data_IF_269563994954
#
_entry.id   IF_269563994954
#
_cell.length_a   1.000
_cell.length_b   1.000
_cell.length_c   1.000
_cell.angle_alpha   90.00
_cell.angle_beta   90.00
_cell.angle_gamma   90.00
#
_symmetry.space_group_name_H-M   'P 1'
#
loop_
_entity.id
_entity.type
_entity.pdbx_description
1 polymer ?
#
# COMPACT_ATOMS: atom_id res chain seq x y z
N UNK A 1 10.54 50.81 30.79
CA UNK A 1 10.44 49.18 30.45
C UNK A 1 10.73 49.06 28.96
N UNK A 2 11.21 48.27 28.50
CA UNK A 2 10.98 47.95 27.31
C UNK A 2 10.22 46.69 26.53
N UNK A 3 9.18 46.72 25.27
CA UNK A 3 8.98 45.80 25.39
C UNK A 3 9.27 44.14 24.69
N UNK A 4 8.69 43.27 25.66
CA UNK A 4 9.20 42.09 25.44
C UNK A 4 9.06 41.50 23.79
N UNK A 5 9.98 41.39 23.02
CA UNK A 5 9.83 40.71 21.77
C UNK A 5 10.08 39.63 21.64
N UNK A 6 9.00 38.84 21.64
CA UNK A 6 8.84 37.06 21.12
C UNK A 6 9.34 36.73 19.99
N UNK A 7 10.99 36.27 20.54
CA UNK A 7 12.28 35.73 19.79
C UNK A 7 11.41 34.64 19.07
N UNK A 8 10.11 34.23 18.08
CA UNK A 8 9.91 32.79 17.57
C UNK A 8 10.82 32.33 16.63
N UNK A 9 12.03 32.09 17.41
CA UNK A 9 12.78 31.21 16.16
C UNK A 9 11.41 30.38 15.70
N UNK A 10 11.98 29.92 14.32
CA UNK A 10 11.34 28.87 13.62
C UNK A 10 11.68 27.64 14.10
N UNK A 11 10.75 26.75 14.57
CA UNK A 11 10.81 25.71 15.00
C UNK A 11 11.96 25.17 14.30
N UNK A 12 13.03 24.42 14.98
CA UNK A 12 14.14 23.50 14.18
C UNK A 12 13.28 22.84 13.39
N UNK A 13 13.96 22.59 12.14
CA UNK A 13 13.39 21.73 10.95
C UNK A 13 13.35 20.48 11.30
N UNK A 14 13.15 19.56 11.14
CA UNK A 14 13.56 17.87 11.47
C UNK A 14 14.03 18.00 10.62
N UNK A 15 15.36 16.54 10.62
CA UNK A 15 16.00 16.05 9.66
C UNK A 15 15.40 15.57 8.30
N UNK A 16 15.91 15.61 7.16
CA UNK A 16 15.13 14.92 6.04
C UNK A 16 14.88 13.38 6.28
N UNK A 17 13.91 12.82 5.99
CA UNK A 17 13.89 11.40 6.28
C UNK A 17 14.01 10.68 4.98
N UNK A 18 15.45 9.95 4.70
CA UNK A 18 15.33 9.54 2.95
C UNK A 18 14.62 7.65 3.67
N UNK A 19 14.08 7.04 2.61
CA UNK A 19 13.87 5.48 2.80
C UNK A 19 14.34 5.32 1.31
N UNK A 20 15.17 4.01 1.42
CA UNK A 20 15.61 3.09 0.65
C UNK A 20 14.86 1.62 0.51
N UNK A 21 14.07 1.29 -0.07
CA UNK A 21 14.11 -0.53 -0.24
C UNK A 21 15.37 -1.12 -0.91
N UNK A 22 15.75 -1.61 -0.54
CA UNK A 22 17.18 -2.41 -1.01
C UNK A 22 18.01 -0.81 -1.84
N UNK A 23 17.92 -1.09 -3.14
CA UNK A 23 18.10 0.19 -4.03
C UNK A 23 17.69 0.98 -4.16
N UNK A 24 16.21 1.13 -4.23
CA UNK A 24 15.30 1.74 -4.86
C UNK A 24 15.40 3.07 -3.45
N UNK A 25 15.16 4.24 -4.36
CA UNK A 25 14.37 5.22 -3.22
C UNK A 25 13.09 5.76 -3.42
N UNK A 26 12.39 5.13 -2.07
CA UNK A 26 11.59 5.63 -1.93
C UNK A 26 10.61 6.86 -1.36
N UNK A 27 9.62 7.34 -1.76
CA UNK A 27 9.28 8.57 -1.16
C UNK A 27 8.32 8.79 -0.18
N UNK A 28 8.70 9.58 0.79
CA UNK A 28 8.76 9.54 2.16
C UNK A 28 6.90 10.29 2.09
N UNK A 29 5.97 9.64 2.58
CA UNK A 29 4.66 9.96 2.73
C UNK A 29 4.14 10.69 3.77
N UNK A 30 4.62 9.67 5.01
CA UNK A 30 4.81 9.96 6.05
C UNK A 30 5.51 10.03 7.07
N UNK A 31 6.50 10.57 8.42
CA UNK A 31 7.66 10.21 8.72
C UNK A 31 7.12 11.08 10.29
N UNK A 32 7.03 10.25 11.17
CA UNK A 32 6.86 10.86 12.28
C UNK A 32 6.55 9.48 13.74
N UNK A 33 6.09 10.66 14.99
CA UNK A 33 5.89 9.83 16.22
C UNK A 33 4.37 9.75 16.30
N UNK A 34 3.95 8.34 16.15
CA UNK A 34 2.28 7.90 16.03
C UNK A 34 1.84 7.68 17.31
N UNK A 35 2.64 7.29 18.42
CA UNK A 35 2.15 6.87 19.69
C UNK A 35 3.38 7.47 20.77
N UNK A 36 3.16 7.26 21.69
CA UNK A 36 5.14 7.54 22.82
C UNK A 36 5.45 6.30 22.71
N UNK A 37 7.04 6.38 22.13
CA UNK A 37 8.17 5.39 21.56
C UNK A 37 7.71 4.67 20.67
N UNK A 38 6.51 5.20 19.77
CA UNK A 38 6.20 4.49 18.06
C UNK A 38 6.29 5.49 17.11
N UNK A 39 7.70 5.35 16.60
CA UNK A 39 8.37 6.30 15.46
C UNK A 39 7.19 5.12 14.15
N UNK A 40 6.68 5.69 13.01
CA UNK A 40 6.59 5.43 11.91
C UNK A 40 6.43 5.98 10.75
N UNK A 41 6.95 5.47 9.85
CA UNK A 41 6.98 5.95 8.46
C UNK A 41 6.71 5.01 7.59
N UNK A 42 5.46 6.00 6.73
CA UNK A 42 4.88 5.64 5.02
C UNK A 42 5.51 5.88 4.13
N UNK A 43 5.74 4.76 3.40
CA UNK A 43 6.88 5.02 2.08
C UNK A 43 5.69 3.97 1.07
N UNK A 44 5.15 4.54 -0.14
CA UNK A 44 5.06 3.27 -1.02
C UNK A 44 5.66 2.34 -1.23
N UNK A 45 5.38 1.21 -2.12
CA UNK A 45 6.49 0.06 -2.42
C UNK A 45 6.85 0.53 -4.06
N UNK A 46 7.82 0.98 -4.58
CA UNK A 46 8.16 1.01 -5.77
C UNK A 46 7.46 0.01 -6.87
N UNK A 47 7.07 0.50 -7.71
CA UNK A 47 6.29 -0.44 -8.54
C UNK A 47 6.83 -1.24 -9.85
N UNK A 48 8.18 -1.16 -9.49
CA UNK A 48 9.72 -1.67 -10.49
C UNK A 48 9.95 -3.05 -9.23
N UNK A 49 9.77 -3.45 -8.48
CA UNK A 49 10.07 -4.15 -7.78
C UNK A 49 9.54 -5.76 -7.59
N UNK A 50 10.38 -6.50 -7.98
CA UNK A 50 9.86 -7.75 -8.15
C UNK A 50 9.42 -8.45 -7.33
N UNK A 51 9.10 -9.61 -7.36
CA UNK A 51 7.91 -10.53 -5.32
C UNK A 51 9.47 -10.91 -5.30
N UNK A 52 9.35 -10.72 -3.88
CA UNK A 52 10.67 -11.29 -3.02
C UNK A 52 11.03 -10.19 -1.69
N UNK A 53 12.16 -10.21 -0.88
CA UNK A 53 12.24 -9.71 0.46
C UNK A 53 13.35 -8.83 0.40
N UNK A 54 13.09 -7.50 0.23
CA UNK A 54 13.97 -6.52 0.13
C UNK A 54 14.00 -5.93 1.58
N UNK A 55 15.33 -5.92 1.81
CA UNK A 55 15.86 -4.97 3.00
C UNK A 55 15.33 -3.73 3.19
N UNK A 56 15.26 -2.86 4.07
CA UNK A 56 14.42 -1.26 4.02
C UNK A 56 15.97 -1.02 5.25
N UNK A 57 15.90 0.06 4.54
CA UNK A 57 17.17 1.18 5.12
C UNK A 57 16.34 2.88 4.89
N UNK A 58 15.94 2.99 6.37
CA UNK A 58 15.94 4.62 6.68
C UNK A 58 16.94 5.30 7.37
N UNK A 59 17.22 6.83 6.33
CA UNK A 59 18.54 7.40 6.72
C UNK A 59 17.67 8.70 7.08
N UNK A 60 17.94 9.16 8.46
CA UNK A 60 17.70 10.09 9.60
C UNK A 60 18.45 10.97 9.73
N UNK A 61 18.76 12.14 9.01
CA UNK A 61 20.17 13.22 9.59
C UNK A 61 21.26 12.55 9.85
N UNK A 62 21.74 11.70 8.89
CA UNK A 62 22.60 10.90 8.82
C UNK A 62 22.95 9.81 9.85
N UNK A 63 21.89 9.38 10.36
CA UNK A 63 21.78 8.13 11.12
C UNK A 63 21.03 7.11 10.64
N UNK A 64 21.51 5.70 10.25
CA UNK A 64 20.90 4.76 9.10
C UNK A 64 20.67 3.64 10.13
N UNK A 65 19.47 3.56 9.79
CA UNK A 65 18.51 2.12 10.22
C UNK A 65 19.18 0.60 9.97
N UNK A 66 19.75 -0.02 11.04
CA UNK A 66 20.50 -1.32 10.50
C UNK A 66 19.27 -2.33 9.43
N UNK A 67 19.75 -3.36 8.62
CA UNK A 67 18.89 -4.11 7.78
C UNK A 67 18.22 -5.32 8.10
N UNK A 68 17.55 -5.07 9.42
CA UNK A 68 17.04 -6.29 10.16
C UNK A 68 15.65 -6.19 9.54
N UNK A 69 15.03 -5.07 9.08
CA UNK A 69 13.78 -5.46 8.27
C UNK A 69 13.63 -5.83 6.78
N UNK A 70 12.94 -6.84 6.85
CA UNK A 70 12.97 -7.34 5.37
C UNK A 70 11.49 -7.06 5.22
N UNK A 71 11.48 -6.75 3.74
CA UNK A 71 9.96 -6.43 3.64
C UNK A 71 9.40 -7.51 2.77
N UNK A 72 8.97 -8.46 2.67
CA UNK A 72 8.57 -9.42 1.42
C UNK A 72 7.34 -8.26 0.39
N UNK A 73 7.75 -8.34 -0.55
CA UNK A 73 6.84 -8.12 -1.54
C UNK A 73 6.30 -8.83 -2.28
N UNK A 74 4.84 -8.53 -2.45
CA UNK A 74 4.02 -9.72 -3.23
C UNK A 74 3.28 -8.48 -3.96
N UNK A 75 3.21 -8.72 -5.21
CA UNK A 75 2.39 -8.23 -6.37
C UNK A 75 1.36 -9.47 -5.91
N UNK A 76 0.06 -8.69 -5.43
CA UNK A 76 -0.95 -9.31 -5.75
C UNK A 76 -1.65 -9.07 -7.16
N UNK A 77 -1.83 -10.45 -7.75
CA UNK A 77 -2.86 -10.28 -8.85
C UNK A 77 -4.16 -10.28 -8.33
N UNK A 78 -4.64 -9.04 -8.43
CA UNK A 78 -6.14 -8.84 -7.91
C UNK A 78 -6.83 -10.02 -8.60
N UNK A 79 -6.71 -10.84 -8.24
CA UNK A 79 -8.13 -11.79 -9.06
C UNK A 79 -8.76 -10.79 -9.00
N UNK A 80 -9.47 -10.48 -9.92
CA UNK A 80 -10.81 -10.34 -10.32
C UNK A 80 -11.64 -11.25 -9.88
N UNK A 81 -12.22 -10.73 -8.71
CA UNK A 81 -13.19 -11.78 -7.80
C UNK A 81 -14.49 -11.93 -9.11
N UNK A 82 -14.24 -12.88 -9.69
CA UNK A 82 -14.86 -13.09 -10.87
C UNK A 82 -16.16 -13.41 -10.48
N UNK A 83 -17.06 -12.23 -11.15
CA UNK A 83 -18.39 -12.56 -10.31
C UNK A 83 -18.85 -13.73 -9.91
N UNK A 84 -19.47 -14.28 -9.46
CA UNK A 84 -20.24 -15.16 -8.78
C UNK A 84 -21.48 -14.98 -9.94
N UNK A 85 -21.29 -15.86 -10.86
CA UNK A 85 -22.57 -15.41 -12.09
C UNK A 85 -23.95 -15.40 -11.12
N UNK A 86 -24.09 -14.49 -11.28
CA UNK A 86 -25.52 -13.84 -10.41
C UNK A 86 -26.62 -14.33 -11.25
N UNK A 87 -27.42 -15.32 -11.24
CA UNK A 87 -28.48 -15.94 -11.85
C UNK A 87 -28.99 -14.90 -11.98
N UNK A 88 -29.11 -14.68 -13.38
CA UNK A 88 -29.71 -13.63 -13.97
C UNK A 88 -31.20 -14.17 -14.34
N UNK A 89 -32.42 -13.29 -13.11
CA UNK A 89 -33.52 -14.14 -13.74
C UNK A 89 -34.35 -14.38 -14.51
N UNK A 90 -33.71 -13.70 -15.69
CA UNK A 90 -34.41 -13.43 -17.00
C UNK A 90 -33.54 -14.62 -18.03
N UNK A 91 -32.39 -15.42 -17.50
CA UNK A 91 -32.08 -16.43 -18.28
C UNK A 91 -33.06 -17.63 -18.27
N UNK A 92 -34.37 -18.10 -17.43
CA UNK A 92 -35.29 -18.67 -17.79
C UNK A 92 -35.22 -18.77 -19.47
N UNK A 93 -35.59 -17.88 -19.89
CA UNK A 93 -36.36 -17.92 -21.26
C UNK A 93 -35.38 -18.56 -22.22
N UNK A 94 -34.17 -18.84 -21.89
CA UNK A 94 -33.01 -20.13 -22.16
C UNK A 94 -33.08 -20.51 -22.56
N UNK A 95 -33.91 -21.78 -21.62
CA UNK A 95 -34.05 -23.54 -21.18
C UNK A 95 -35.57 -24.10 -22.15
N UNK A 96 -36.54 -22.77 -22.00
CA UNK A 96 -37.59 -23.68 -22.80
C UNK A 96 -37.09 -24.47 -23.46
N UNK A 97 -36.73 -23.39 -25.37
CA UNK A 97 -36.39 -24.42 -26.42
C UNK A 97 -36.27 -25.57 -25.94
N UNK A 98 -34.90 -26.27 -25.25
CA UNK A 98 -33.89 -27.11 -24.28
C UNK A 98 -35.00 -28.28 -23.80
N UNK A 99 -35.70 -27.38 -23.20
CA UNK A 99 -36.54 -28.90 -22.24
C UNK A 99 -37.69 -29.12 -23.15
N UNK A 100 -37.72 -28.14 -24.28
CA UNK A 100 -39.38 -29.06 -25.04
C UNK A 100 -38.80 -29.48 -26.16
N UNK A 101 -37.43 -29.42 -26.49
CA UNK A 101 -37.06 -30.62 -27.45
C UNK A 101 -36.78 -32.26 -26.86
N UNK A 102 -36.43 -32.24 -25.47
CA UNK A 102 -36.52 -33.38 -24.76
C UNK A 102 -38.01 -33.95 -24.47
N UNK A 103 -39.11 -33.16 -24.71
CA UNK A 103 -40.16 -33.99 -24.40
C UNK A 103 -40.81 -34.54 -25.76
N UNK A 104 -40.11 -34.35 -27.05
CA UNK A 104 -40.61 -33.91 -28.42
C UNK A 104 -40.02 -35.33 -28.68
N UNK A 105 -39.02 -35.81 -27.54
CA UNK A 105 -38.42 -37.06 -28.34
C UNK A 105 -38.62 -38.13 -27.45
N UNK A 106 -39.44 -38.41 -26.42
CA UNK A 106 -39.82 -39.69 -26.01
C UNK A 106 -41.24 -39.53 -26.33
#
# INVERSE_FOLDING_TARGET
>A
MPPVRWLQRPCRRPPPVTVRIDSHDAPVTFAGLTSAGLYQMHVPVPANLADGDYPVTAEVGGARTAKFAKLAVAKSISAARTARPLWNRGDKQQFLPLVRRIREAA
#
